data_IF_846024482478
#
_entry.id   IF_846024482478
#
_cell.length_a   1.000
_cell.length_b   1.000
_cell.length_c   1.000
_cell.angle_alpha   90.00
_cell.angle_beta   90.00
_cell.angle_gamma   90.00
#
_symmetry.space_group_name_H-M   'P 1'
#
loop_
_entity.id
_entity.type
_entity.pdbx_description
1 polymer ?
#
# COMPACT_ATOMS: atom_id res chain seq x y z
N UNK A 1 -3.87 29.97 83.66
CA UNK A 1 -2.59 30.94 83.92
C UNK A 1 -1.66 30.71 82.27
N UNK A 2 -1.41 31.66 81.60
CA UNK A 2 -1.43 32.33 80.40
C UNK A 2 0.05 31.96 80.01
N UNK A 3 0.16 31.96 78.73
CA UNK A 3 1.18 32.41 77.86
C UNK A 3 1.23 30.63 77.10
N UNK A 4 2.04 30.87 75.83
CA UNK A 4 1.94 31.86 74.56
C UNK A 4 2.20 31.17 73.19
N UNK A 5 1.90 31.87 72.38
CA UNK A 5 2.22 31.82 70.93
C UNK A 5 3.80 31.60 70.68
N UNK A 6 4.17 30.72 69.98
CA UNK A 6 5.82 30.59 69.05
C UNK A 6 4.96 30.58 67.84
N UNK A 7 5.25 31.54 66.54
CA UNK A 7 5.50 31.37 65.17
C UNK A 7 6.65 30.80 64.66
N UNK A 8 7.18 29.78 64.13
CA UNK A 8 8.24 29.56 63.08
C UNK A 8 7.91 30.06 61.81
N UNK A 9 8.92 30.43 61.10
CA UNK A 9 8.80 31.25 59.42
C UNK A 9 8.67 30.13 58.93
N UNK A 10 7.71 30.98 57.93
CA UNK A 10 7.24 29.89 56.23
C UNK A 10 9.00 30.53 55.75
N UNK A 11 9.61 29.28 55.07
CA UNK A 11 10.10 29.02 54.39
C UNK A 11 9.31 28.39 52.95
N UNK A 12 9.55 29.42 51.95
CA UNK A 12 9.23 29.18 50.78
C UNK A 12 10.06 28.07 50.18
N UNK A 13 9.21 26.64 49.86
CA UNK A 13 9.85 25.30 49.02
C UNK A 13 9.11 26.49 47.82
N UNK A 14 9.96 26.61 46.83
CA UNK A 14 9.41 27.28 45.52
C UNK A 14 9.92 26.11 44.75
N UNK A 15 8.75 25.69 43.96
CA UNK A 15 8.61 24.49 43.07
C UNK A 15 10.11 24.02 42.27
N UNK A 16 11.50 22.97 42.91
CA UNK A 16 11.71 22.08 42.21
C UNK A 16 11.60 21.07 42.61
N UNK A 17 10.40 20.25 41.78
CA UNK A 17 10.38 18.84 41.13
C UNK A 17 8.62 18.59 40.20
N UNK A 18 9.44 19.64 38.70
CA UNK A 18 8.55 18.89 37.64
C UNK A 18 9.81 18.64 36.55
N UNK A 19 10.97 19.00 36.52
CA UNK A 19 11.97 19.09 35.31
C UNK A 19 12.83 18.05 35.12
N UNK A 20 12.49 17.06 35.38
CA UNK A 20 13.25 15.50 35.15
C UNK A 20 12.25 14.47 34.69
N UNK A 21 11.21 14.89 33.57
CA UNK A 21 10.63 13.82 32.52
C UNK A 21 11.35 14.13 31.23
N UNK A 22 12.60 13.93 30.57
CA UNK A 22 12.80 13.61 29.23
C UNK A 22 14.43 13.14 29.22
N UNK A 23 14.84 11.72 29.69
CA UNK A 23 15.88 11.38 29.63
C UNK A 23 15.71 10.91 28.37
N UNK A 24 16.64 11.09 27.38
CA UNK A 24 16.95 10.74 26.18
C UNK A 24 15.99 9.32 25.84
N UNK A 25 14.77 9.23 24.73
CA UNK A 25 14.34 8.58 23.94
C UNK A 25 15.07 8.02 22.59
N UNK A 26 15.01 6.86 22.41
CA UNK A 26 15.69 6.55 20.87
C UNK A 26 14.54 5.47 20.01
N UNK A 27 15.07 5.88 18.49
CA UNK A 27 14.03 4.92 17.95
C UNK A 27 14.60 4.16 17.17
N UNK A 28 14.30 2.83 17.28
CA UNK A 28 15.09 1.91 16.67
C UNK A 28 14.30 1.48 15.25
N UNK A 29 14.97 1.29 14.18
CA UNK A 29 13.92 1.03 13.07
C UNK A 29 14.79 -0.43 12.71
N UNK A 30 14.05 -0.85 11.98
CA UNK A 30 14.20 -2.76 12.00
C UNK A 30 13.97 -2.44 10.38
N UNK A 31 14.70 -3.17 9.51
CA UNK A 31 14.50 -3.67 8.04
C UNK A 31 14.34 -5.16 8.16
N UNK A 32 13.28 -5.69 7.26
CA UNK A 32 13.07 -7.19 7.28
C UNK A 32 13.53 -7.33 6.21
N UNK A 33 14.05 -6.68 5.10
CA UNK A 33 13.99 -7.09 3.86
C UNK A 33 15.61 -7.34 3.57
N UNK A 34 16.24 -8.28 2.67
CA UNK A 34 17.42 -8.19 2.50
C UNK A 34 18.59 -7.43 1.59
N UNK A 35 17.95 -6.28 1.58
CA UNK A 35 18.29 -4.80 0.90
C UNK A 35 18.72 -4.00 1.61
N UNK A 36 18.97 -2.17 1.45
CA UNK A 36 18.94 -1.73 2.76
C UNK A 36 17.89 -0.97 2.40
N UNK A 37 17.53 -0.21 2.41
CA UNK A 37 15.77 0.25 2.83
C UNK A 37 16.14 2.11 2.91
N UNK A 38 15.83 3.06 2.16
CA UNK A 38 15.76 4.35 2.55
C UNK A 38 14.38 5.14 2.58
N UNK A 39 13.41 5.12 3.58
CA UNK A 39 12.26 5.23 3.66
C UNK A 39 11.54 5.91 4.63
N UNK A 40 10.81 7.10 4.06
CA UNK A 40 9.85 7.76 5.27
C UNK A 40 8.75 6.91 6.03
N UNK A 41 9.61 6.96 7.42
CA UNK A 41 8.94 5.49 8.61
C UNK A 41 7.72 7.26 9.59
N UNK A 42 6.62 6.77 9.92
CA UNK A 42 5.87 6.82 11.26
C UNK A 42 6.40 6.15 12.47
N UNK A 43 6.07 7.25 13.06
CA UNK A 43 5.70 7.07 14.43
C UNK A 43 4.66 7.50 15.51
N UNK A 44 3.90 7.20 16.61
CA UNK A 44 3.71 8.19 17.04
C UNK A 44 4.19 8.34 18.06
N UNK A 45 3.72 9.82 18.64
CA UNK A 45 4.24 10.40 19.56
C UNK A 45 3.13 10.18 20.70
N UNK A 46 3.79 10.30 21.71
CA UNK A 46 3.19 10.31 23.39
C UNK A 46 2.36 11.78 23.53
N UNK A 47 1.71 11.95 24.44
CA UNK A 47 0.99 13.29 24.83
C UNK A 47 1.83 13.89 25.40
N UNK A 48 2.05 15.63 25.02
CA UNK A 48 2.95 16.60 25.48
C UNK A 48 4.30 16.71 25.15
N UNK A 49 4.56 16.03 23.89
CA UNK A 49 5.72 16.29 23.27
C UNK A 49 5.68 17.75 21.80
N UNK A 50 6.51 18.31 22.23
CA UNK A 50 6.39 19.70 21.52
C UNK A 50 7.39 19.54 20.31
N UNK A 51 6.89 19.90 19.37
CA UNK A 51 7.33 19.82 17.97
C UNK A 51 8.61 20.74 18.19
N UNK A 52 8.90 21.69 18.52
CA UNK A 52 10.18 23.05 18.66
C UNK A 52 11.57 22.08 19.33
N UNK A 53 10.88 21.38 20.47
CA UNK A 53 11.54 21.04 21.55
C UNK A 53 12.82 19.57 21.00
N UNK A 54 12.67 19.80 19.98
CA UNK A 54 13.33 18.19 19.72
C UNK A 54 14.01 17.90 17.97
N UNK A 55 15.71 17.43 18.14
CA UNK A 55 15.95 17.01 16.80
C UNK A 55 16.12 15.81 16.68
N UNK A 56 16.61 15.08 15.75
CA UNK A 56 16.61 13.70 15.69
C UNK A 56 17.94 13.21 14.80
N UNK A 57 18.65 12.88 15.83
CA UNK A 57 20.15 12.68 14.92
C UNK A 57 20.09 10.86 14.87
N UNK A 58 21.00 10.40 14.08
CA UNK A 58 21.89 9.10 13.89
C UNK A 58 22.72 8.86 14.67
N UNK A 59 23.08 7.34 14.90
CA UNK A 59 24.51 7.16 16.04
C UNK A 59 25.67 8.08 15.62
N UNK A 60 26.23 8.64 14.38
CA UNK A 60 27.21 9.36 14.94
C UNK A 60 27.10 11.02 14.69
N UNK A 61 25.94 11.10 15.21
CA UNK A 61 25.05 12.46 15.87
C UNK A 61 24.97 13.42 14.94
N UNK A 62 24.43 12.90 13.07
CA UNK A 62 24.12 13.68 12.20
C UNK A 62 23.00 13.94 12.38
N UNK A 63 22.36 14.92 11.20
CA UNK A 63 20.58 15.53 11.94
C UNK A 63 19.82 14.31 10.10
N UNK A 64 18.94 14.20 11.48
CA UNK A 64 17.57 13.11 10.80
C UNK A 64 16.50 14.13 10.26
N UNK A 65 16.14 14.18 8.92
CA UNK A 65 15.59 15.20 8.70
C UNK A 65 14.03 14.05 9.17
N UNK A 66 13.46 15.29 10.23
CA UNK A 66 12.04 14.74 10.64
C UNK A 66 10.48 15.92 10.26
N UNK A 67 8.97 15.50 10.41
CA UNK A 67 8.22 15.92 10.15
C UNK A 67 7.50 15.64 11.28
N UNK A 68 6.41 16.50 11.61
CA UNK A 68 5.21 16.20 12.43
C UNK A 68 3.65 15.97 11.54
N UNK A 69 2.93 15.24 11.62
CA UNK A 69 1.81 14.94 10.79
C UNK A 69 0.80 15.88 11.94
N UNK A 70 -0.38 15.98 11.00
CA UNK A 70 -1.62 16.39 11.65
C UNK A 70 -2.11 15.77 12.65
N UNK A 71 -2.13 16.13 13.93
CA UNK A 71 -2.84 15.61 15.38
C UNK A 71 -4.62 14.64 15.31
N UNK A 72 -4.31 13.45 15.84
CA UNK A 72 -5.57 13.18 16.17
C UNK A 72 -6.29 14.14 17.13
N UNK A 73 -7.40 15.00 16.55
CA UNK A 73 -8.55 16.19 17.49
C UNK A 73 -9.15 14.95 18.99
N UNK A 74 -9.19 13.73 19.12
CA UNK A 74 -9.28 13.29 20.31
C UNK A 74 -8.42 12.34 20.87
N UNK A 75 -7.22 12.66 20.68
CA UNK A 75 -6.38 11.71 21.55
C UNK A 75 -4.64 12.84 21.94
N UNK A 76 -4.51 13.64 21.35
CA UNK A 76 -3.89 14.64 21.64
C UNK A 76 -2.73 14.05 20.54
N UNK A 77 -2.33 12.68 20.28
CA UNK A 77 -0.84 11.91 19.55
C UNK A 77 -0.96 12.87 18.68
N UNK A 78 0.44 12.69 17.92
CA UNK A 78 0.92 13.16 16.83
C UNK A 78 1.99 12.23 15.86
N UNK A 79 1.70 12.15 14.81
CA UNK A 79 2.49 11.34 13.87
C UNK A 79 3.69 11.85 13.71
N UNK A 80 5.11 11.39 14.06
CA UNK A 80 6.45 11.81 13.90
C UNK A 80 6.85 10.81 12.70
N UNK A 81 7.11 11.60 11.60
CA UNK A 81 7.83 11.14 10.36
C UNK A 81 9.39 11.11 9.87
N UNK A 82 9.93 10.43 10.00
CA UNK A 82 11.63 10.36 9.96
C UNK A 82 11.66 9.12 8.65
N UNK A 83 12.92 10.20 7.56
CA UNK A 83 13.52 9.50 7.06
C UNK A 83 14.67 8.29 7.18
N UNK A 84 14.61 7.16 7.32
CA UNK A 84 15.06 6.37 7.85
C UNK A 84 15.68 5.68 6.81
N UNK A 85 17.30 5.44 6.99
CA UNK A 85 18.16 4.63 6.12
C UNK A 85 18.69 3.47 6.94
N UNK A 86 17.86 2.34 6.62
CA UNK A 86 18.29 0.75 7.24
C UNK A 86 19.36 0.30 6.64
N UNK A 87 20.10 -0.73 7.20
CA UNK A 87 20.53 -1.62 6.25
C UNK A 87 19.76 -3.25 6.22
N UNK A 88 20.26 -3.70 5.18
CA UNK A 88 19.84 -5.38 4.94
C UNK A 88 19.26 -6.21 6.22
N UNK A 89 18.37 -6.85 6.39
CA UNK A 89 18.03 -7.69 7.93
C UNK A 89 18.97 -6.98 8.71
N UNK A 90 18.05 -6.18 9.23
CA UNK A 90 19.00 -5.08 10.30
C UNK A 90 18.69 -4.14 10.85
N UNK A 91 19.27 -3.29 11.37
CA UNK A 91 18.07 -2.66 12.49
C UNK A 91 19.22 -0.80 12.46
N UNK A 92 18.90 0.58 12.81
CA UNK A 92 19.29 1.43 13.05
C UNK A 92 18.52 2.18 13.99
N UNK A 93 19.56 2.62 15.18
CA UNK A 93 18.88 3.87 16.08
C UNK A 93 18.82 5.27 15.62
N UNK A 94 18.27 5.99 16.23
CA UNK A 94 18.50 7.08 15.90
C UNK A 94 17.77 7.67 17.19
N UNK A 95 18.30 9.30 17.39
CA UNK A 95 18.26 9.79 18.93
C UNK A 95 17.36 11.04 19.02
N UNK A 96 16.74 11.23 19.83
CA UNK A 96 15.69 12.28 20.32
C UNK A 96 16.97 13.06 21.09
N UNK A 97 17.08 14.26 20.55
CA UNK A 97 17.79 15.33 21.52
C UNK A 97 16.88 16.41 21.81
N UNK A 98 17.38 17.17 23.08
CA UNK A 98 16.26 18.69 23.05
C UNK A 98 16.82 19.66 22.41
N UNK A 99 16.21 20.35 21.86
CA UNK A 99 16.75 21.83 20.75
C UNK A 99 17.16 22.39 21.89
N UNK A 100 18.20 23.27 21.61
CA UNK A 100 18.86 24.33 22.56
C UNK A 100 18.02 25.23 21.86
N UNK A 101 17.00 26.22 22.86
CA UNK A 101 16.58 27.44 22.70
C UNK A 101 16.90 28.47 21.45
N UNK A 102 16.62 29.17 20.56
CA UNK A 102 16.99 30.04 19.76
C UNK A 102 17.79 31.03 20.31
N UNK A 103 19.10 31.16 19.51
CA UNK A 103 20.18 31.82 20.38
C UNK A 103 21.35 31.31 19.12
N UNK A 104 21.29 30.15 19.43
CA UNK A 104 23.14 29.56 19.00
C UNK A 104 22.36 28.49 17.74
N UNK A 105 23.18 28.55 16.63
CA UNK A 105 22.92 27.45 15.47
C UNK A 105 22.33 28.40 14.50
N UNK A 106 22.93 29.36 13.73
CA UNK A 106 22.75 29.27 12.26
C UNK A 106 23.52 28.08 11.65
N UNK A 107 22.31 27.20 10.43
CA UNK A 107 22.75 26.07 10.02
C UNK A 107 23.99 25.81 9.19
N UNK A 108 24.87 24.97 9.76
CA UNK A 108 25.94 24.49 8.92
C UNK A 108 25.22 23.56 7.99
N UNK A 109 24.45 23.88 7.02
CA UNK A 109 23.99 22.70 5.91
C UNK A 109 25.63 22.25 5.25
N UNK A 110 26.16 21.34 5.80
CA UNK A 110 27.40 21.03 5.51
C UNK A 110 27.15 20.32 4.34
N UNK A 111 27.93 20.96 2.96
CA UNK A 111 27.62 20.74 1.38
C UNK A 111 28.11 19.23 1.29
N UNK A 112 28.42 18.42 1.70
CA UNK A 112 28.89 16.88 1.55
C UNK A 112 27.78 16.13 1.64
N UNK A 113 26.42 15.80 2.63
CA UNK A 113 25.63 15.56 1.67
C UNK A 113 24.65 15.67 1.39
N UNK A 114 24.26 15.65 0.08
CA UNK A 114 23.31 15.96 -1.22
C UNK A 114 22.09 16.61 -0.21
N UNK A 115 21.27 17.46 -0.86
CA UNK A 115 19.96 17.92 -0.26
C UNK A 115 18.98 16.45 -0.38
N UNK A 116 18.80 16.39 0.61
CA UNK A 116 18.08 15.20 1.32
C UNK A 116 16.39 14.94 0.73
N UNK A 117 15.72 13.63 0.13
CA UNK A 117 14.73 13.75 -0.42
C UNK A 117 13.83 14.79 0.08
N UNK A 118 12.99 14.82 -0.94
CA UNK A 118 11.57 15.56 -0.38
C UNK A 118 10.49 15.98 -1.28
N UNK A 119 9.33 16.20 -0.40
CA UNK A 119 7.93 16.14 -1.23
C UNK A 119 7.68 17.25 -0.89
N UNK A 120 6.66 18.24 -2.20
CA UNK A 120 6.30 19.13 -2.17
C UNK A 120 4.89 18.79 -2.65
N UNK A 121 4.23 19.89 -2.18
CA UNK A 121 2.57 19.73 -2.65
C UNK A 121 1.90 21.70 -2.38
N UNK A 122 0.52 21.19 -3.24
CA UNK A 122 -0.32 22.69 -3.38
C UNK A 122 -1.82 21.96 -3.19
N UNK A 123 -2.49 22.57 -2.20
CA UNK A 123 -3.77 22.56 -2.26
C UNK A 123 -4.37 23.52 -3.38
N UNK A 124 -4.05 24.60 -3.84
CA UNK A 124 -4.80 25.05 -5.31
C UNK A 124 -4.87 24.07 -6.31
N UNK A 125 -3.40 23.98 -6.68
CA UNK A 125 -3.35 23.28 -7.66
C UNK A 125 -3.58 21.91 -7.79
N UNK A 126 -4.06 20.94 -6.15
CA UNK A 126 -4.13 19.71 -6.02
C UNK A 126 -3.17 18.68 -6.77
N UNK A 127 -1.79 19.17 -6.89
CA UNK A 127 -0.58 18.66 -6.62
C UNK A 127 0.57 17.94 -5.52
N UNK A 128 1.07 17.16 -6.07
CA UNK A 128 2.18 16.83 -5.07
C UNK A 128 3.19 15.91 -5.69
N UNK A 129 4.45 16.71 -5.59
CA UNK A 129 5.94 16.17 -6.71
C UNK A 129 7.03 15.94 -5.70
N UNK A 130 7.57 15.01 -5.98
CA UNK A 130 8.79 14.07 -5.11
C UNK A 130 10.17 14.56 -6.10
N UNK A 131 11.26 13.35 -6.01
CA UNK A 131 12.30 13.36 -7.38
C UNK A 131 11.78 12.12 -7.96
N UNK A 132 11.14 11.42 -7.96
CA UNK A 132 10.29 10.81 -9.14
C UNK A 132 9.73 11.24 -9.31
N UNK A 133 8.07 11.21 -8.90
CA UNK A 133 7.14 11.72 -9.20
C UNK A 133 6.52 13.12 -9.09
N UNK A 134 5.65 13.23 -10.31
CA UNK A 134 4.58 14.56 -10.01
C UNK A 134 3.24 13.76 -9.97
N UNK A 135 2.25 14.35 -9.09
CA UNK A 135 0.42 13.54 -9.14
C UNK A 135 0.10 14.50 -9.02
N UNK A 136 -1.00 14.75 -9.97
CA UNK A 136 -1.92 15.61 -9.68
C UNK A 136 -3.30 14.92 -9.61
N UNK A 137 -4.10 15.69 -8.56
CA UNK A 137 -5.81 15.23 -8.44
C UNK A 137 -6.70 15.82 -9.19
N UNK A 138 -7.45 15.26 -9.95
CA UNK A 138 -8.41 15.64 -10.79
C UNK A 138 -9.96 15.94 -10.18
N UNK A 139 -10.91 16.48 -10.78
CA UNK A 139 -12.12 17.20 -10.25
C UNK A 139 -12.67 15.85 -9.12
N UNK A 140 -12.62 14.75 -10.03
CA UNK A 140 -13.62 13.66 -9.90
C UNK A 140 -12.67 12.71 -9.00
N UNK A 141 -11.45 13.14 -8.27
CA UNK A 141 -10.61 12.10 -7.49
C UNK A 141 -9.71 10.92 -7.93
N UNK A 142 -9.81 11.23 -9.40
CA UNK A 142 -8.85 10.21 -10.13
C UNK A 142 -7.72 11.18 -10.22
N UNK A 143 -6.96 10.37 -10.68
CA UNK A 143 -5.02 11.09 -10.78
C UNK A 143 -4.26 11.10 -11.86
N UNK A 144 -3.48 12.30 -11.93
CA UNK A 144 -3.10 12.05 -13.18
C UNK A 144 -1.34 12.20 -12.99
N UNK A 145 -0.80 11.12 -12.89
CA UNK A 145 1.11 10.66 -12.48
C UNK A 145 1.60 10.70 -13.81
N UNK A 146 2.71 11.74 -13.30
CA UNK A 146 4.08 11.79 -14.19
C UNK A 146 5.07 11.33 -14.02
N UNK A 147 5.49 10.32 -14.20
CA UNK A 147 6.63 9.62 -13.96
C UNK A 147 8.02 10.17 -14.71
N UNK A 148 9.00 11.07 -13.76
CA UNK A 148 9.82 11.82 -14.14
C UNK A 148 11.22 11.00 -14.62
N UNK A 149 11.41 10.12 -14.42
CA UNK A 149 12.21 9.07 -15.02
C UNK A 149 12.22 8.62 -16.54
N UNK A 150 11.12 8.01 -16.93
CA UNK A 150 10.64 8.01 -18.15
C UNK A 150 9.53 8.73 -19.06
N UNK A 151 9.83 10.43 -18.48
CA UNK A 151 8.81 11.53 -18.82
C UNK A 151 7.50 11.12 -19.03
N UNK A 152 6.92 9.87 -18.31
CA UNK A 152 5.56 9.74 -19.51
C UNK A 152 4.21 9.60 -18.33
N UNK A 153 2.88 10.61 -18.39
CA UNK A 153 2.19 10.75 -18.04
C UNK A 153 1.43 9.59 -18.19
N UNK A 154 0.33 9.03 -16.91
CA UNK A 154 -0.54 8.41 -16.91
C UNK A 154 -1.82 9.08 -16.25
N UNK A 155 -3.03 8.88 -17.50
CA UNK A 155 -4.32 10.12 -16.96
C UNK A 155 -5.30 9.23 -16.62
N UNK A 156 -6.15 9.88 -15.21
CA UNK A 156 -7.47 9.31 -14.90
C UNK A 156 -7.01 8.02 -14.41
N UNK A 157 -5.48 7.62 -13.42
CA UNK A 157 -5.79 6.47 -12.96
C UNK A 157 -6.67 6.47 -11.81
N UNK A 158 -7.08 5.29 -11.01
CA UNK A 158 -7.44 5.11 -9.71
C UNK A 158 -8.82 5.43 -9.55
N UNK A 159 -10.23 5.72 -11.47
CA UNK A 159 -11.19 6.09 -10.92
C UNK A 159 -11.87 4.92 -10.32
N UNK A 160 -13.10 4.88 -10.03
CA UNK A 160 -13.98 3.46 -9.67
C UNK A 160 -14.91 3.04 -10.87
N UNK A 161 -15.16 1.84 -10.58
CA UNK A 161 -16.30 1.07 -11.84
C UNK A 161 -17.27 0.26 -10.83
N UNK A 162 -18.26 0.47 -11.07
CA UNK A 162 -19.27 -0.43 -10.77
C UNK A 162 -20.26 -0.92 -11.61
N UNK A 163 -20.13 -2.57 -11.77
CA UNK A 163 -20.72 -3.50 -12.50
C UNK A 163 -21.93 -4.61 -11.46
N UNK A 164 -23.04 -4.65 -12.26
CA UNK A 164 -23.66 -5.97 -11.58
C UNK A 164 -23.04 -7.07 -11.45
N UNK A 165 -23.42 -8.17 -10.24
CA UNK A 165 -22.71 -9.74 -10.40
C UNK A 165 -24.23 -10.38 -9.93
N UNK A 166 -24.52 -11.15 -11.15
CA UNK A 166 -25.41 -12.06 -10.80
C UNK A 166 -24.92 -13.39 -10.76
N UNK A 167 -23.72 -13.26 -10.53
CA UNK A 167 -22.90 -14.74 -10.02
C UNK A 167 -23.31 -15.37 -8.34
N UNK A 168 -22.30 -16.28 -8.64
CA UNK A 168 -22.18 -16.81 -7.20
C UNK A 168 -20.87 -16.57 -6.25
N UNK A 169 -20.59 -17.42 -5.31
CA UNK A 169 -18.91 -17.19 -4.73
C UNK A 169 -18.05 -17.77 -5.33
N UNK A 170 -18.04 -18.89 -6.87
CA UNK A 170 -17.05 -19.36 -7.48
C UNK A 170 -17.14 -18.01 -8.32
N UNK A 171 -17.78 -17.96 -9.43
CA UNK A 171 -18.00 -16.91 -10.42
C UNK A 171 -18.60 -15.68 -10.73
N UNK A 172 -17.96 -14.57 -11.17
CA UNK A 172 -18.73 -13.94 -11.66
C UNK A 172 -19.58 -13.82 -12.69
N UNK A 173 -21.18 -13.03 -12.47
CA UNK A 173 -20.94 -13.23 -13.67
C UNK A 173 -22.03 -11.50 -14.14
N UNK A 174 -22.10 -11.40 -14.85
CA UNK A 174 -22.31 -10.12 -15.72
C UNK A 174 -23.95 -10.25 -15.59
N UNK A 175 -24.95 -9.37 -15.16
CA UNK A 175 -26.80 -9.04 -15.49
C UNK A 175 -26.86 -8.88 -17.27
N UNK A 176 -28.23 -9.72 -17.63
CA UNK A 176 -28.33 -9.30 -18.87
C UNK A 176 -28.39 -7.95 -19.57
N UNK A 177 -29.04 -6.83 -18.69
CA UNK A 177 -29.02 -5.67 -18.77
C UNK A 177 -28.34 -4.59 -18.13
N UNK A 178 -27.29 -4.96 -17.97
CA UNK A 178 -26.17 -4.22 -17.12
C UNK A 178 -26.12 -2.38 -17.21
N UNK A 179 -25.73 -2.34 -16.05
CA UNK A 179 -25.52 -0.45 -16.53
C UNK A 179 -24.08 -0.65 -15.31
N UNK A 180 -22.71 -0.32 -15.90
CA UNK A 180 -21.76 -0.12 -15.53
C UNK A 180 -21.82 1.52 -14.85
N UNK A 181 -21.51 1.77 -13.54
CA UNK A 181 -21.19 3.38 -13.09
C UNK A 181 -19.96 3.99 -12.92
N UNK A 182 -19.51 4.97 -13.19
CA UNK A 182 -18.11 4.96 -13.10
C UNK A 182 -18.15 6.21 -11.97
N UNK A 183 -16.95 6.40 -11.67
CA UNK A 183 -16.82 7.71 -10.66
C UNK A 183 -16.23 9.16 -11.46
N UNK A 184 -16.15 8.53 -12.55
CA UNK A 184 -15.33 9.50 -13.70
C UNK A 184 -16.61 10.58 -14.11
N UNK A 185 -15.84 12.44 -13.84
CA UNK A 185 -17.04 13.49 -13.70
C UNK A 185 -17.60 13.50 -12.63
N UNK A 186 -17.61 13.12 -11.35
CA UNK A 186 -18.29 13.17 -10.67
C UNK A 186 -16.90 13.86 -9.05
N UNK A 187 -17.84 15.11 -9.09
CA UNK A 187 -17.02 16.19 -8.32
C UNK A 187 -16.60 15.39 -6.61
N UNK A 188 -15.41 15.29 -6.26
CA UNK A 188 -15.08 15.00 -5.37
C UNK A 188 -14.50 15.94 -4.27
N UNK A 189 -14.81 15.67 -2.76
CA UNK A 189 -14.08 16.30 -1.96
C UNK A 189 -12.83 16.47 -1.37
N UNK A 190 -12.06 17.41 -1.85
CA UNK A 190 -10.60 17.09 -1.46
C UNK A 190 -9.81 17.87 -0.20
N UNK A 191 -8.96 17.16 0.45
CA UNK A 191 -8.03 17.90 1.31
C UNK A 191 -6.72 17.34 1.59
N UNK A 192 -6.16 18.06 1.95
CA UNK A 192 -4.20 18.79 1.44
C UNK A 192 -4.11 18.34 3.28
N UNK A 193 -2.85 16.98 3.65
CA UNK A 193 -1.71 17.11 4.87
C UNK A 193 -0.67 17.23 4.05
N UNK A 194 -0.09 18.36 4.25
CA UNK A 194 1.38 18.37 3.53
C UNK A 194 2.73 18.84 4.59
N UNK A 195 4.02 18.27 4.53
CA UNK A 195 5.01 18.82 4.60
C UNK A 195 6.30 17.94 3.76
N UNK A 196 7.15 18.42 3.88
CA UNK A 196 8.64 17.66 3.18
C UNK A 196 9.26 16.59 3.74
N UNK A 197 8.49 15.43 3.90
CA UNK A 197 8.41 13.75 4.18
C UNK A 197 7.32 13.20 3.43
N UNK A 198 6.49 14.04 3.54
CA UNK A 198 4.94 13.38 3.42
C UNK A 198 3.31 14.72 3.14
N UNK A 199 3.67 14.11 1.97
CA UNK A 199 2.39 14.49 1.54
C UNK A 199 1.16 13.95 1.02
N UNK A 200 -0.34 14.00 1.77
CA UNK A 200 -1.44 13.09 1.60
C UNK A 200 -2.53 13.76 0.91
N UNK A 201 -3.72 13.24 0.36
CA UNK A 201 -4.42 14.11 -0.41
C UNK A 201 -5.74 12.90 0.62
N UNK A 202 -6.97 13.46 1.14
CA UNK A 202 -7.86 12.56 1.36
C UNK A 202 -9.20 13.43 0.12
N UNK A 203 -9.22 12.04 -0.31
CA UNK A 203 -10.67 12.28 -1.26
C UNK A 203 -11.77 11.57 -1.08
N UNK A 204 -12.67 12.36 -0.62
CA UNK A 204 -14.28 12.21 -0.28
C UNK A 204 -15.03 11.95 -1.98
N UNK A 205 -16.09 10.85 -2.35
CA UNK A 205 -16.81 10.68 -3.11
C UNK A 205 -17.54 10.08 -2.55
N UNK A 206 -19.03 10.23 -3.10
CA UNK A 206 -20.29 9.07 -3.05
C UNK A 206 -21.00 9.24 -4.52
N UNK A 207 -21.09 7.54 -4.36
CA UNK A 207 -21.03 7.14 -5.99
C UNK A 207 -22.25 6.35 -5.35
N UNK A 208 -23.55 6.70 -6.28
CA UNK A 208 -25.10 6.72 -6.27
C UNK A 208 -25.01 4.83 -6.69
N UNK A 209 -25.40 4.23 -6.35
CA UNK A 209 -25.58 2.72 -7.28
C UNK A 209 -26.64 1.83 -6.67
N UNK A 210 -27.22 1.25 -7.88
CA UNK A 210 -28.33 0.30 -7.84
C UNK A 210 -27.73 -0.43 -6.17
N UNK A 211 -29.15 -0.36 -5.88
CA UNK A 211 -29.26 -1.11 -4.15
C UNK A 211 -29.31 -2.93 -4.27
N UNK A 212 -29.22 -3.27 -5.71
CA UNK A 212 -29.24 -4.64 -5.75
C UNK A 212 -29.66 -4.78 -7.19
N UNK A 213 -29.51 -6.51 -7.36
CA UNK A 213 -30.55 -7.07 -8.92
C UNK A 213 -31.76 -6.83 -8.96
N UNK A 214 -32.49 -7.02 -9.95
CA UNK A 214 -34.22 -6.67 -10.13
C UNK A 214 -34.25 -8.54 -9.29
N UNK A 215 -35.88 -8.74 -9.05
CA UNK A 215 -35.96 -10.13 -8.85
C UNK A 215 -35.88 -10.77 -9.30
N UNK A 216 -35.81 -11.00 -10.82
CA UNK A 216 -35.75 -11.92 -12.07
C UNK A 216 -33.97 -11.40 -12.28
N UNK A 217 -33.35 -10.70 -11.78
CA UNK A 217 -32.25 -10.99 -11.62
C UNK A 217 -31.65 -10.84 -13.34
N UNK A 218 -32.06 -9.84 -14.25
CA UNK A 218 -32.01 -9.67 -15.15
C UNK A 218 -30.98 -8.47 -15.58
N UNK A 219 -31.77 -7.43 -14.50
CA UNK A 219 -31.03 -6.07 -14.23
C UNK A 219 -30.92 -5.58 -13.08
N UNK A 220 -30.06 -4.49 -13.01
CA UNK A 220 -29.94 -3.60 -11.71
C UNK A 220 -31.55 -3.10 -11.20
N UNK A 221 -31.46 -2.72 -9.57
CA UNK A 221 -32.51 -1.95 -9.61
C UNK A 221 -32.47 -0.25 -9.56
N UNK A 222 -33.64 -0.20 -10.30
CA UNK A 222 -33.50 1.67 -10.42
C UNK A 222 -33.69 2.37 -8.64
N UNK A 223 -33.99 1.54 -7.59
CA UNK A 223 -33.49 1.89 -6.67
C UNK A 223 -32.21 2.25 -6.43
N UNK A 224 -31.65 3.16 -5.87
CA UNK A 224 -29.98 3.96 -5.54
C UNK A 224 -29.94 4.31 -4.13
N UNK A 225 -28.45 3.55 -3.60
CA UNK A 225 -28.00 3.74 -2.28
C UNK A 225 -26.81 4.71 -2.57
N UNK A 226 -26.50 6.00 -2.05
CA UNK A 226 -24.97 6.47 -2.08
C UNK A 226 -23.99 5.91 -1.01
N UNK A 227 -23.14 5.67 -2.00
CA UNK A 227 -22.44 4.33 -1.46
C UNK A 227 -20.92 5.66 -1.10
N UNK A 228 -20.80 6.14 -0.08
CA UNK A 228 -19.54 6.68 0.61
C UNK A 228 -18.62 5.60 0.34
N UNK A 229 -17.15 6.52 -0.61
CA UNK A 229 -15.71 6.02 -0.63
C UNK A 229 -14.96 7.28 -0.76
N UNK A 230 -14.27 6.96 0.19
CA UNK A 230 -12.95 7.79 0.55
C UNK A 230 -11.47 6.88 0.57
N UNK A 231 -10.50 7.70 0.03
CA UNK A 231 -9.22 7.29 -0.30
C UNK A 231 -8.55 8.55 0.23
N UNK A 232 -7.15 7.99 0.31
CA UNK A 232 -5.90 8.34 0.98
C UNK A 232 -4.95 8.04 0.41
N UNK A 233 -4.51 9.44 -0.79
CA UNK A 233 -3.31 9.55 -1.32
C UNK A 233 -2.28 10.21 -0.77
N UNK A 234 -1.26 9.18 -0.64
CA UNK A 234 -0.05 9.11 0.01
C UNK A 234 1.38 9.36 -1.06
N UNK A 235 2.52 10.31 -1.13
CA UNK A 235 3.22 10.39 -1.34
C UNK A 235 4.47 10.85 -0.50
N UNK A 236 5.49 10.21 -0.06
CA UNK A 236 6.44 10.42 0.51
C UNK A 236 7.86 10.66 -0.19
N UNK A 237 8.77 11.27 0.58
CA UNK A 237 10.19 11.96 -0.31
C UNK A 237 10.75 10.27 -0.21
N UNK A 238 11.33 10.16 -1.77
CA UNK A 238 12.14 9.42 -2.40
C UNK A 238 11.50 8.23 -2.86
N UNK A 239 9.86 8.14 -2.55
CA UNK A 239 9.23 7.07 -2.79
C UNK A 239 8.52 7.56 -4.73
N UNK A 240 9.36 6.08 -5.47
CA UNK A 240 8.62 6.05 -6.64
C UNK A 240 7.81 5.40 -6.82
N UNK A 241 6.55 5.69 -6.16
CA UNK A 241 5.35 5.21 -5.89
C UNK A 241 4.33 6.24 -5.53
N UNK A 242 2.90 5.71 -5.44
CA UNK A 242 1.48 6.83 -4.70
C UNK A 242 1.18 5.24 -3.87
N UNK A 243 1.23 5.50 -2.75
CA UNK A 243 0.36 4.61 -1.44
C UNK A 243 -0.66 5.40 -1.44
N UNK A 244 -2.08 4.28 -1.87
CA UNK A 244 -3.30 4.54 -1.48
C UNK A 244 -4.26 3.69 -0.46
N UNK A 245 -4.78 4.07 0.33
CA UNK A 245 -5.90 3.95 1.42
C UNK A 245 -7.00 4.22 0.21
N UNK A 246 -8.02 3.05 0.81
CA UNK A 246 -9.34 3.21 0.32
C UNK A 246 -10.05 2.91 1.51
N UNK A 247 -11.22 3.69 1.72
CA UNK A 247 -12.36 2.87 2.52
C UNK A 247 -13.62 2.89 2.00
N UNK A 248 -14.42 1.92 1.43
CA UNK A 248 -15.78 1.72 1.13
C UNK A 248 -16.82 1.71 2.04
N UNK A 249 -17.49 2.01 2.26
CA UNK A 249 -19.22 1.72 2.84
C UNK A 249 -19.70 1.10 2.20
N UNK A 250 -19.50 -0.17 2.00
CA UNK A 250 -20.40 -0.50 1.30
C UNK A 250 -22.35 -1.28 1.44
N UNK A 251 -23.00 -0.50 0.85
CA UNK A 251 -24.35 -0.27 0.68
C UNK A 251 -25.29 -1.25 -0.03
N UNK A 252 -24.89 -1.45 -1.27
CA UNK A 252 -25.41 -2.07 -2.50
C UNK A 252 -25.17 -3.76 -1.88
N UNK A 253 -26.16 -4.30 -3.21
CA UNK A 253 -25.64 -6.02 -3.11
C UNK A 253 -25.74 -6.06 -4.77
N UNK A 254 -25.34 -7.42 -5.09
CA UNK A 254 -25.35 -7.81 -5.97
C UNK A 254 -24.45 -7.41 -7.02
N UNK A 255 -23.14 -7.03 -6.41
CA UNK A 255 -22.37 -6.16 -7.43
C UNK A 255 -21.02 -6.23 -7.68
N UNK A 256 -20.16 -5.33 -8.51
CA UNK A 256 -18.98 -5.80 -8.43
C UNK A 256 -17.77 -4.16 -8.68
N UNK A 257 -17.20 -4.11 -7.57
CA UNK A 257 -16.58 -2.63 -7.30
C UNK A 257 -15.14 -2.82 -7.80
N UNK A 258 -14.63 -2.30 -8.56
CA UNK A 258 -12.80 -1.77 -8.90
C UNK A 258 -12.55 -0.56 -9.54
N UNK A 259 -11.17 -0.73 -9.41
CA UNK A 259 -10.31 0.52 -9.48
C UNK A 259 -9.35 -0.04 -10.53
N UNK A 260 -9.47 1.28 -11.52
CA UNK A 260 -8.87 1.54 -12.81
C UNK A 260 -7.63 2.01 -13.06
N UNK A 261 -6.84 1.44 -13.83
CA UNK A 261 -5.43 2.33 -13.81
C UNK A 261 -5.35 2.30 -15.35
N UNK A 262 -6.03 2.81 -16.75
CA UNK A 262 -5.40 3.16 -18.08
C UNK A 262 -4.26 3.45 -18.15
N UNK A 263 -3.29 2.50 -18.57
CA UNK A 263 -2.01 2.41 -18.63
C UNK A 263 -1.98 3.24 -19.74
N UNK A 264 -2.22 3.53 -21.32
CA UNK A 264 -2.28 4.13 -22.21
C UNK A 264 -1.38 3.40 -23.28
N UNK A 265 -0.56 2.33 -22.68
CA UNK A 265 0.25 1.70 -23.13
C UNK A 265 -0.41 0.61 -24.84
N UNK A 266 0.38 0.22 -25.10
CA UNK A 266 0.24 -1.00 -26.18
C UNK A 266 0.50 -2.16 -25.73
N UNK A 267 -0.04 -2.58 -25.17
CA UNK A 267 0.07 -4.11 -24.13
C UNK A 267 -0.30 -5.56 -24.84
N UNK A 268 0.24 -7.04 -24.97
CA UNK A 268 -0.43 -7.59 -25.17
C UNK A 268 -1.02 -8.66 -24.31
N UNK A 269 -0.05 -8.60 -23.08
CA UNK A 269 0.00 -9.39 -21.95
C UNK A 269 0.07 -8.37 -20.61
N UNK A 270 0.35 -9.41 -19.66
CA UNK A 270 0.32 -8.72 -18.43
C UNK A 270 0.93 -9.60 -17.51
N UNK A 271 1.92 -9.21 -16.30
CA UNK A 271 2.86 -10.24 -15.45
C UNK A 271 1.64 -9.76 -13.64
N UNK A 272 2.44 -11.11 -13.09
CA UNK A 272 1.48 -11.10 -11.86
C UNK A 272 2.36 -11.85 -11.12
N UNK A 273 2.09 -11.65 -9.85
CA UNK A 273 3.40 -12.44 -8.98
C UNK A 273 2.41 -13.66 -8.31
N UNK A 274 2.42 -14.73 -8.30
CA UNK A 274 2.02 -16.19 -7.83
C UNK A 274 2.70 -16.96 -7.16
N UNK A 275 2.64 -18.00 -6.63
CA UNK A 275 3.47 -18.80 -5.26
C UNK A 275 4.73 -18.96 -6.20
N UNK A 276 5.91 -18.62 -5.68
CA UNK A 276 7.10 -18.27 -6.18
C UNK A 276 7.48 -17.78 -7.30
N UNK A 277 6.67 -17.32 -8.49
CA UNK A 277 6.61 -16.80 -9.60
C UNK A 277 5.99 -15.60 -9.90
N UNK A 278 6.19 -15.37 -10.98
CA UNK A 278 6.11 -14.20 -12.13
C UNK A 278 5.45 -14.56 -13.18
N UNK A 279 4.06 -14.99 -12.83
CA UNK A 279 3.52 -15.31 -14.29
C UNK A 279 2.84 -14.42 -15.30
N UNK A 280 3.08 -14.91 -16.38
CA UNK A 280 3.11 -13.90 -17.88
C UNK A 280 1.36 -14.60 -18.16
N UNK A 281 0.55 -13.64 -18.22
CA UNK A 281 -0.87 -14.09 -18.99
C UNK A 281 -1.72 -12.62 -20.37
N UNK A 282 -1.82 -13.57 -21.13
CA UNK A 282 -1.99 -13.30 -22.48
C UNK A 282 -3.33 -11.71 -22.23
N UNK A 283 -3.57 -10.75 -22.95
CA UNK A 283 -4.40 -9.63 -22.87
C UNK A 283 -5.74 -10.55 -23.34
N UNK A 284 -5.94 -11.69 -24.22
CA UNK A 284 -7.21 -11.82 -25.12
C UNK A 284 -7.03 -13.35 -23.99
N UNK A 285 -8.10 -14.00 -22.81
CA UNK A 285 -7.58 -15.09 -22.49
C UNK A 285 -8.57 -16.30 -23.39
N UNK A 286 -8.05 -17.48 -23.02
CA UNK A 286 -8.26 -18.80 -23.79
C UNK A 286 -9.21 -19.13 -23.85
N UNK A 287 -10.14 -19.65 -25.55
CA UNK A 287 -11.57 -19.57 -25.36
C UNK A 287 -12.09 -20.72 -24.59
N UNK A 288 -13.09 -21.14 -24.07
CA UNK A 288 -13.64 -22.31 -23.61
C UNK A 288 -13.41 -22.78 -24.65
N UNK A 289 -13.24 -24.77 -24.87
CA UNK A 289 -14.00 -25.70 -25.48
C UNK A 289 -14.45 -25.36 -25.78
N UNK A 290 -14.71 -25.57 -27.50
CA UNK A 290 -16.50 -26.11 -27.84
C UNK A 290 -17.18 -27.43 -27.69
N UNK A 291 -15.99 -28.49 -27.57
CA UNK A 291 -16.63 -29.74 -27.54
C UNK A 291 -15.86 -30.43 -26.60
N UNK A 292 -16.10 -31.31 -25.55
CA UNK A 292 -15.55 -31.77 -24.40
C UNK A 292 -14.46 -32.77 -25.00
N UNK A 293 -13.45 -32.93 -25.14
CA UNK A 293 -11.71 -33.80 -25.46
C UNK A 293 -12.52 -35.41 -25.27
N UNK A 294 -12.34 -35.93 -26.28
CA UNK A 294 -12.22 -38.15 -25.92
C UNK A 294 -11.76 -38.40 -24.82
N UNK A 295 -10.57 -37.61 -24.47
CA UNK A 295 -10.10 -37.93 -23.06
C UNK A 295 -10.83 -37.78 -21.95
N UNK A 296 -11.36 -36.69 -21.91
CA UNK A 296 -12.32 -36.35 -20.71
C UNK A 296 -13.76 -36.92 -20.73
N UNK A 297 -14.31 -37.62 -21.76
CA UNK A 297 -15.69 -38.37 -22.13
C UNK A 297 -16.13 -39.39 -20.83
N UNK A 298 -17.44 -39.17 -20.27
CA UNK A 298 -17.36 -39.93 -19.35
C UNK A 298 -17.04 -39.63 -17.95
N UNK A 299 -16.37 -38.70 -17.97
CA UNK A 299 -16.22 -37.49 -16.44
C UNK A 299 -17.28 -36.68 -16.24
N UNK A 300 -17.36 -36.45 -15.20
CA UNK A 300 -18.77 -35.45 -14.34
C UNK A 300 -17.83 -33.98 -14.39
N UNK A 301 -18.50 -33.62 -15.44
CA UNK A 301 -18.08 -31.88 -15.41
C UNK A 301 -19.10 -30.97 -14.85
N UNK A 302 -18.73 -30.91 -13.63
CA UNK A 302 -19.99 -29.97 -12.45
C UNK A 302 -20.16 -28.45 -13.44
N UNK A 303 -18.86 -28.24 -13.54
CA UNK A 303 -19.36 -26.52 -14.50
C UNK A 303 -18.51 -26.50 -15.73
N UNK A 304 -18.79 -25.63 -16.60
CA UNK A 304 -17.63 -24.73 -17.37
C UNK A 304 -18.31 -23.46 -18.17
N UNK A 305 -16.96 -23.04 -18.19
CA UNK A 305 -17.08 -21.21 -18.78
C UNK A 305 -17.61 -21.19 -20.27
N UNK A 306 -18.69 -20.51 -20.15
CA UNK A 306 -19.36 -19.91 -21.02
C UNK A 306 -18.80 -18.85 -22.15
N UNK A 307 -17.83 -17.85 -21.64
CA UNK A 307 -16.77 -16.90 -21.49
C UNK A 307 -15.55 -17.43 -21.44
N UNK A 308 -14.57 -16.68 -22.18
CA UNK A 308 -13.27 -16.47 -21.72
C UNK A 308 -13.00 -15.69 -20.24
N UNK A 309 -12.19 -16.63 -19.60
CA UNK A 309 -12.08 -15.68 -18.11
C UNK A 309 -11.25 -14.77 -18.31
N UNK A 310 -11.14 -13.52 -17.69
CA UNK A 310 -10.50 -12.41 -18.17
C UNK A 310 -10.11 -11.81 -16.71
N UNK A 311 -10.49 -12.64 -15.61
CA UNK A 311 -9.88 -12.09 -14.29
C UNK A 311 -8.83 -13.09 -14.23
N UNK A 312 -7.92 -12.53 -13.11
CA UNK A 312 -6.37 -13.50 -12.85
C UNK A 312 -5.71 -13.50 -11.58
N UNK A 313 -6.14 -14.28 -10.74
CA UNK A 313 -5.51 -14.27 -9.91
C UNK A 313 -3.51 -13.35 -9.76
N UNK A 314 -3.44 -12.74 -7.92
CA UNK A 314 -2.32 -12.68 -8.14
C UNK A 314 -2.26 -12.44 -6.68
N UNK A 315 -0.49 -12.49 -6.46
CA UNK A 315 -0.44 -11.93 -4.49
C UNK A 315 0.13 -10.69 -4.18
N UNK A 316 0.95 -10.08 -4.40
CA UNK A 316 1.40 -8.69 -4.08
C UNK A 316 1.05 -7.92 -5.23
N UNK A 317 1.18 -7.82 -6.33
CA UNK A 317 1.61 -7.00 -7.54
C UNK A 317 0.72 -7.47 -8.79
N UNK A 318 0.44 -7.19 -9.72
CA UNK A 318 0.28 -7.27 -11.17
C UNK A 318 0.74 -5.76 -12.08
N UNK A 319 1.41 -6.05 -13.23
CA UNK A 319 1.51 -4.95 -14.31
C UNK A 319 2.03 -5.34 -15.79
N UNK A 320 1.60 -4.33 -16.55
CA UNK A 320 2.08 -4.55 -18.02
C UNK A 320 3.30 -3.14 -18.12
N UNK A 321 3.72 -3.68 -19.13
CA UNK A 321 5.12 -3.13 -19.56
C UNK A 321 5.24 -3.02 -21.17
N UNK A 322 5.50 -2.29 -22.45
CA UNK A 322 5.94 -2.01 -23.64
C UNK A 322 7.23 -1.88 -23.57
N UNK A 323 8.11 -2.22 -22.73
CA UNK A 323 9.57 -2.67 -22.69
C UNK A 323 10.45 -1.73 -22.40
N UNK A 324 9.53 -0.49 -22.73
CA UNK A 324 10.58 0.86 -22.19
C UNK A 324 9.77 1.69 -21.01
N UNK A 325 8.46 1.17 -21.08
CA UNK A 325 7.84 1.81 -19.18
C UNK A 325 7.11 1.15 -19.44
N UNK A 326 6.83 0.73 -18.22
CA UNK A 326 5.15 -0.50 -17.43
C UNK A 326 4.27 0.83 -16.67
N UNK A 327 3.55 0.02 -16.33
CA UNK A 327 2.80 0.73 -14.81
C UNK A 327 2.26 -0.66 -14.04
N UNK A 328 2.63 -0.41 -13.01
CA UNK A 328 2.42 -1.67 -11.62
C UNK A 328 1.38 -1.31 -11.12
N UNK A 329 0.57 -2.51 -10.39
CA UNK A 329 -0.48 -1.78 -8.89
C UNK A 329 -0.14 -3.44 -8.05
N UNK A 330 0.40 -2.17 -7.13
CA UNK A 330 0.69 -3.31 -5.87
C UNK A 330 -0.37 -3.25 -4.76
N UNK A 331 -0.33 -4.52 -4.38
CA UNK A 331 -1.47 -4.93 -3.24
C UNK A 331 -1.33 -5.49 -2.23
N UNK A 332 -1.89 -5.03 -0.81
CA UNK A 332 -2.25 -5.85 0.58
C UNK A 332 -3.65 -6.64 0.69
N UNK A 333 -3.20 -7.45 -0.02
CA UNK A 333 -4.17 -8.77 0.49
C UNK A 333 -5.32 -8.85 -0.59
N UNK A 334 -5.32 -8.03 -1.58
CA UNK A 334 -6.10 -7.92 -2.73
C UNK A 334 -5.84 -9.18 -3.36
N UNK A 335 -6.43 -10.03 -4.64
CA UNK A 335 -6.19 -11.85 -5.30
C UNK A 335 -6.82 -12.05 -6.81
N UNK A 336 -7.87 -10.66 -7.30
CA UNK A 336 -8.24 -10.47 -8.30
C UNK A 336 -7.83 -9.27 -9.14
N UNK A 337 -7.24 -9.33 -10.22
CA UNK A 337 -6.90 -8.59 -11.18
C UNK A 337 -7.49 -8.92 -12.87
N UNK A 338 -7.92 -7.89 -13.57
CA UNK A 338 -7.76 -8.31 -15.29
C UNK A 338 -7.37 -6.96 -15.51
N UNK A 339 -7.02 -7.15 -17.10
CA UNK A 339 -6.09 -6.33 -17.63
C UNK A 339 -7.52 -6.53 -19.39
N UNK A 340 -7.56 -5.20 -19.60
CA UNK A 340 -9.09 -4.72 -20.47
C UNK A 340 -8.04 -4.78 -21.73
N UNK A 341 -9.22 -4.64 -22.76
CA UNK A 341 -8.99 -4.57 -24.01
C UNK A 341 -7.89 -3.44 -24.91
N UNK A 342 -8.33 -2.32 -23.91
CA UNK A 342 -7.72 -1.09 -23.69
C UNK A 342 -6.24 -1.27 -23.61
N UNK A 343 -6.14 -2.32 -22.95
CA UNK A 343 -4.69 -1.82 -21.60
C UNK A 343 -4.69 -1.13 -20.44
N UNK A 344 -6.31 -1.14 -20.38
CA UNK A 344 -7.04 -0.72 -18.71
C UNK A 344 -6.25 -1.47 -17.57
N UNK A 345 -5.49 -1.56 -16.54
CA UNK A 345 -5.50 -2.36 -15.79
C UNK A 345 -6.96 -2.36 -14.96
N UNK A 346 -7.66 -3.29 -13.83
CA UNK A 346 -8.32 -3.08 -12.86
C UNK A 346 -8.36 -4.42 -11.74
N UNK A 347 -8.29 -3.84 -10.62
CA UNK A 347 -7.73 -4.38 -9.63
C UNK A 347 -9.68 -4.06 -9.19
N UNK A 348 -9.98 -5.73 -8.26
CA UNK A 348 -11.39 -5.42 -7.96
C UNK A 348 -11.45 -5.55 -6.55
N UNK A 349 -11.66 -4.78 -6.04
CA UNK A 349 -12.06 -4.30 -4.49
C UNK A 349 -13.42 -5.21 -3.66
N UNK A 350 -14.54 -5.19 -4.43
CA UNK A 350 -15.79 -5.80 -4.03
C UNK A 350 -16.14 -6.68 -4.92
N UNK A 351 -16.64 -8.04 -4.60
CA UNK A 351 -17.34 -8.67 -5.13
C UNK A 351 -18.64 -9.01 -4.52
N UNK A 352 -19.93 -8.66 -4.61
CA UNK A 352 -21.11 -9.42 -3.51
C UNK A 352 -22.08 -10.17 -4.47
N UNK A 353 -22.33 -10.97 -3.65
CA UNK A 353 -23.13 -12.41 -4.09
C UNK A 353 -24.24 -12.77 -3.12
N UNK A 354 -25.28 -13.50 -3.04
CA UNK A 354 -25.81 -13.71 -2.60
C UNK A 354 -26.15 -15.37 -2.11
N UNK A 355 -25.23 -16.39 -2.90
CA UNK A 355 -25.40 -17.40 -3.20
C UNK A 355 -23.88 -17.82 -3.32
N UNK A 356 -24.16 -19.49 -2.36
CA UNK A 356 -23.17 -20.51 -3.03
C UNK A 356 -22.48 -20.78 -4.02
N UNK A 357 -23.70 -21.30 -4.78
CA UNK A 357 -23.86 -21.90 -6.04
C UNK A 357 -25.07 -21.73 -6.82
N UNK A 358 -25.23 -21.06 -7.90
CA UNK A 358 -25.86 -20.80 -9.05
C UNK A 358 -26.24 -21.52 -10.59
N UNK A 359 -27.28 -21.65 -11.30
CA UNK A 359 -27.20 -22.42 -12.50
C UNK A 359 -27.79 -21.54 -13.30
N UNK A 360 -27.87 -20.56 -13.22
CA UNK A 360 -28.43 -19.47 -13.73
C UNK A 360 -27.51 -18.07 -14.54
N UNK A 361 -26.47 -18.71 -14.23
CA UNK A 361 -24.98 -17.76 -15.14
C UNK A 361 -25.25 -17.76 -16.21
N UNK A 362 -24.93 -16.39 -16.82
CA UNK A 362 -24.33 -16.29 -18.43
C UNK A 362 -22.94 -16.73 -18.54
N UNK A 363 -22.02 -16.70 -17.39
CA UNK A 363 -20.77 -16.76 -17.91
C UNK A 363 -20.30 -18.72 -17.61
N UNK A 364 -20.92 -19.17 -17.00
CA UNK A 364 -20.77 -20.40 -16.67
C UNK A 364 -22.44 -21.70 -17.19
N UNK A 365 -22.06 -22.63 -17.17
CA UNK A 365 -22.99 -23.70 -17.26
C UNK A 365 -22.56 -24.76 -16.02
N UNK A 366 -24.24 -25.46 -16.23
CA UNK A 366 -23.09 -26.43 -15.17
C UNK A 366 -23.67 -26.41 -13.55
N UNK A 367 -24.28 -27.49 -12.97
CA UNK A 367 -24.27 -27.51 -11.08
C UNK A 367 -22.90 -27.66 -10.93
N UNK A 368 -22.32 -26.70 -10.02
CA UNK A 368 -21.21 -26.68 -9.33
C UNK A 368 -21.49 -27.23 -8.13
N UNK A 369 -22.31 -26.87 -7.66
CA UNK A 369 -22.93 -27.24 -5.94
C UNK A 369 -24.05 -27.03 -5.14
N UNK A 370 -24.90 -26.92 -4.14
CA UNK A 370 -25.82 -26.44 -3.94
C UNK A 370 -26.27 -24.91 -3.83
N UNK A 371 -27.23 -25.31 -4.22
CA UNK A 371 -27.69 -23.54 -3.94
C UNK A 371 -28.35 -23.08 -2.63
N UNK A 372 -27.01 -22.43 -1.91
CA UNK A 372 -27.58 -22.19 -0.73
C UNK A 372 -27.42 -20.65 -0.59
N UNK A 373 -28.27 -19.89 0.07
CA UNK A 373 -27.95 -18.56 0.46
C UNK A 373 -26.54 -17.88 1.42
N UNK A 374 -26.35 -17.52 1.27
CA UNK A 374 -25.19 -16.74 1.77
C UNK A 374 -25.46 -15.20 2.10
N UNK A 375 -26.10 -14.73 2.79
CA UNK A 375 -26.73 -13.41 2.58
C UNK A 375 -25.30 -12.12 2.98
N UNK A 376 -24.49 -12.69 3.83
CA UNK A 376 -23.06 -12.35 4.68
C UNK A 376 -22.34 -11.82 3.54
N UNK A 377 -21.96 -13.24 2.50
CA UNK A 377 -21.31 -13.08 1.01
C UNK A 377 -21.98 -11.60 0.08
N UNK A 378 -22.49 -10.52 0.48
CA UNK A 378 -23.32 -9.31 0.22
C UNK A 378 -21.70 -8.36 0.35
N UNK A 379 -21.30 -8.75 1.79
CA UNK A 379 -19.96 -7.76 1.93
C UNK A 379 -20.41 -6.12 2.71
N UNK A 380 -21.68 -6.16 2.84
CA UNK A 380 -22.48 -5.10 3.47
C UNK A 380 -21.03 -4.38 5.04
N UNK A 381 -21.22 -2.87 4.61
CA UNK A 381 -20.62 -2.64 5.95
C UNK A 381 -19.38 -1.80 5.43
N UNK A 382 -18.55 -1.74 6.61
CA UNK A 382 -16.91 -0.84 6.17
C UNK A 382 -16.03 -1.71 5.59
N UNK A 383 -15.60 -1.60 4.33
CA UNK A 383 -14.42 -2.18 3.70
C UNK A 383 -12.71 -1.14 3.75
N UNK A 384 -12.16 -1.84 4.22
CA UNK A 384 -10.56 -1.01 3.54
C UNK A 384 -9.29 -1.38 2.79
N UNK A 385 -9.08 -1.26 1.73
CA UNK A 385 -8.25 -1.33 1.19
C UNK A 385 -6.84 -0.42 1.01
N UNK A 386 -5.63 -1.28 0.54
CA UNK A 386 -4.78 -0.62 0.21
C UNK A 386 -3.96 -1.19 -1.11
N UNK A 387 -3.44 -0.16 -1.71
CA UNK A 387 -2.98 -0.94 -2.72
C UNK A 387 -1.72 0.57 -3.19
N UNK A 388 -1.09 0.50 -4.24
CA UNK A 388 -0.25 0.71 -4.93
C UNK A 388 0.00 1.49 -6.55
N UNK A 389 0.10 2.26 -6.75
CA UNK A 389 0.33 2.92 -8.10
C UNK A 389 1.59 3.12 -8.37
N UNK A 390 2.70 2.24 -9.09
CA UNK A 390 4.46 2.44 -9.56
C UNK A 390 4.22 2.33 -11.29
N UNK A 391 4.60 3.66 -11.64
CA UNK A 391 5.27 3.71 -12.61
C UNK A 391 6.56 3.13 -12.73
N UNK A 392 7.58 2.62 -14.07
CA UNK A 392 8.27 2.17 -13.93
C UNK A 392 9.09 2.05 -15.10
N UNK A 393 10.56 2.06 -15.22
CA UNK A 393 11.19 2.12 -17.10
C UNK A 393 11.38 0.32 -16.96
N UNK A 394 12.00 -0.01 -18.30
CA UNK A 394 11.68 -1.04 -18.80
C UNK A 394 10.89 -2.28 -18.46
N UNK A 395 11.12 -3.99 -18.36
CA UNK A 395 10.71 -5.06 -17.78
C UNK A 395 10.26 -4.61 -15.81
N UNK A 396 9.50 -5.85 -15.61
CA UNK A 396 9.06 -5.49 -14.07
C UNK A 396 10.19 -5.68 -13.84
N UNK A 397 11.65 -6.57 -13.93
CA UNK A 397 12.38 -7.37 -13.11
C UNK A 397 13.58 -5.96 -13.01
N UNK A 398 13.95 -5.09 -13.75
CA UNK A 398 14.45 -4.18 -14.02
C UNK A 398 14.10 -2.54 -13.54
N UNK A 399 12.51 -2.88 -13.50
CA UNK A 399 11.84 -1.69 -12.48
C UNK A 399 12.06 -2.38 -11.38
N UNK A 400 12.01 -3.37 -10.66
CA UNK A 400 12.06 -3.61 -9.48
C UNK A 400 10.95 -3.61 -8.95
N UNK A 401 9.30 -4.02 -9.96
CA UNK A 401 8.51 -4.23 -9.55
C UNK A 401 7.97 -4.84 -7.98
N UNK A 402 8.43 -6.27 -7.90
CA UNK A 402 9.16 -7.14 -7.06
C UNK A 402 9.39 -6.60 -5.54
N UNK A 403 10.34 -5.55 -5.66
CA UNK A 403 11.12 -5.48 -4.59
C UNK A 403 9.99 -4.15 -4.11
N UNK A 404 9.55 -3.35 -5.25
CA UNK A 404 8.10 -2.01 -4.77
C UNK A 404 7.21 -3.24 -3.78
N UNK A 405 6.88 -4.18 -4.51
CA UNK A 405 5.32 -4.72 -3.70
C UNK A 405 5.91 -5.58 -2.77
N UNK A 406 7.10 -6.38 -2.14
CA UNK A 406 7.62 -6.50 -0.91
C UNK A 406 7.77 -4.99 -0.09
N UNK A 407 8.28 -3.74 -0.45
CA UNK A 407 8.22 -3.01 0.41
C UNK A 407 7.18 -2.31 1.10
N UNK A 408 6.10 -2.49 0.08
CA UNK A 408 4.44 -1.86 0.34
C UNK A 408 3.83 -3.04 1.63
N UNK A 409 4.31 -4.34 1.28
CA UNK A 409 3.68 -4.99 2.40
C UNK A 409 4.41 -5.56 3.53
N UNK A 410 6.24 -5.55 3.13
CA UNK A 410 6.69 -5.81 4.48
C UNK A 410 7.67 -4.00 4.93
N UNK A 411 6.86 -3.56 5.51
CA UNK A 411 7.01 -2.17 6.10
C UNK A 411 8.70 -1.88 6.99
N UNK A 412 9.19 -1.48 6.72
CA UNK A 412 10.07 -0.59 8.05
C UNK A 412 8.84 -0.79 9.70
N UNK A 413 9.80 -2.03 10.41
CA UNK A 413 9.23 -1.62 11.87
C UNK A 413 10.15 -1.01 12.91
N UNK A 414 9.42 0.72 13.39
CA UNK A 414 9.67 1.43 14.35
C UNK A 414 9.62 1.16 15.76
N UNK A 415 10.10 0.86 16.56
CA UNK A 415 10.24 0.82 17.90
C UNK A 415 10.67 1.93 18.80
N UNK A 416 10.39 2.08 19.84
CA UNK A 416 10.80 3.63 20.96
C UNK A 416 11.76 2.53 21.86
N UNK A 417 13.08 3.08 22.80
CA UNK A 417 13.42 2.56 23.58
C UNK A 417 13.90 4.01 24.10
N UNK A 418 14.35 3.75 25.68
CA UNK A 418 15.07 4.18 26.34
C UNK A 418 16.59 4.67 26.47
N UNK A 419 17.39 5.86 26.32
CA UNK A 419 18.43 5.64 26.98
C UNK A 419 18.90 4.44 27.99
N UNK A 420 19.79 3.49 27.35
CA UNK A 420 20.30 2.91 28.12
C UNK A 420 22.08 1.93 27.94
N UNK A 421 22.63 1.69 28.48
CA UNK A 421 23.88 0.59 27.95
C UNK A 421 23.48 -0.37 27.22
N UNK A 422 24.00 -1.06 26.10
CA UNK A 422 23.41 -1.95 25.64
C UNK A 422 24.87 -3.39 25.10
N UNK A 423 24.81 -4.15 24.44
CA UNK A 423 25.52 -5.05 23.97
C UNK A 423 26.03 -5.22 22.47
N UNK A 424 24.65 -4.64 21.85
CA UNK A 424 24.20 -4.34 20.61
C UNK A 424 24.77 -2.88 20.01
N UNK A 425 25.65 -3.17 18.74
CA UNK A 425 25.53 -1.75 18.06
C UNK A 425 24.04 -1.18 17.56
N UNK A 426 24.19 0.38 17.70
CA UNK A 426 23.20 1.14 17.50
C UNK A 426 22.59 0.90 15.44
N UNK A 427 23.73 0.09 15.10
CA UNK A 427 23.25 -0.31 13.51
C UNK A 427 23.90 -1.48 13.43
N UNK A 428 23.29 -2.39 12.72
CA UNK A 428 23.49 -4.12 12.39
C UNK A 428 23.19 -4.27 11.34
N UNK A 429 23.62 -4.85 10.38
CA UNK A 429 22.84 -6.18 9.22
C UNK A 429 23.52 -7.15 9.86
N UNK A 430 22.50 -8.14 9.52
CA UNK A 430 22.89 -9.84 9.52
C UNK A 430 23.24 -10.03 7.92
N UNK A 431 22.22 -9.69 7.13
CA UNK A 431 22.58 -10.56 5.68
C UNK A 431 22.02 -10.11 4.93
N UNK A 432 22.84 -9.67 3.68
CA UNK A 432 22.39 -9.52 2.13
C UNK A 432 22.14 -10.52 1.33
N UNK A 433 21.44 -10.03 0.47
CA UNK A 433 21.26 -11.09 -0.68
C UNK A 433 21.54 -10.13 -2.10
N UNK A 434 22.26 -10.74 -3.32
CA UNK A 434 22.91 -10.17 -4.07
C UNK A 434 22.71 -11.58 -5.38
N UNK A 435 22.56 -11.11 -6.42
CA UNK A 435 22.50 -11.84 -8.05
C UNK A 435 22.94 -11.42 -8.77
N UNK A 436 23.11 -11.75 -10.18
CA UNK A 436 23.06 -11.51 -11.39
C UNK A 436 22.85 -12.63 -12.30
N UNK A 437 21.65 -11.56 -12.85
CA UNK A 437 21.40 -10.20 -12.69
C UNK A 437 20.54 -9.91 -11.74
N UNK A 438 20.66 -8.45 -10.85
CA UNK A 438 20.62 -7.89 -9.60
C UNK A 438 19.30 -8.13 -9.37
N UNK A 439 18.72 -7.89 -8.43
CA UNK A 439 17.53 -8.25 -7.51
C UNK A 439 16.72 -9.61 -8.39
N UNK A 440 17.20 -11.00 -9.01
CA UNK A 440 16.83 -11.70 -9.41
C UNK A 440 16.61 -13.09 -8.54
N UNK A 441 17.37 -13.06 -7.21
CA UNK A 441 16.89 -13.81 -6.33
C UNK A 441 16.25 -13.10 -5.11
N UNK A 442 15.12 -13.70 -4.71
CA UNK A 442 14.16 -13.28 -3.51
C UNK A 442 14.28 -14.12 -2.36
N UNK A 443 14.02 -13.83 -1.37
CA UNK A 443 14.40 -14.32 -0.13
C UNK A 443 12.81 -14.48 0.57
N UNK A 444 12.51 -15.56 1.02
CA UNK A 444 11.51 -15.30 1.21
C UNK A 444 10.90 -16.28 2.46
N UNK A 445 11.90 -16.75 3.66
CA UNK A 445 12.30 -17.13 5.07
C UNK A 445 13.51 -16.80 5.56
N UNK A 446 13.87 -16.10 6.36
CA UNK A 446 14.85 -16.37 7.51
C UNK A 446 14.08 -16.61 8.88
N UNK A 447 14.16 -17.88 9.48
CA UNK A 447 13.76 -18.48 10.40
C UNK A 447 14.82 -19.74 10.89
N UNK A 448 14.66 -19.56 12.48
CA UNK A 448 15.52 -21.13 12.93
C UNK A 448 15.17 -22.24 12.54
N UNK A 449 16.07 -23.26 12.60
CA UNK A 449 15.08 -24.77 12.60
C UNK A 449 14.23 -25.38 13.47
N UNK A 450 13.56 -26.14 13.27
CA UNK A 450 12.83 -26.85 13.94
C UNK A 450 13.09 -27.51 15.07
N UNK A 451 14.16 -27.98 14.80
CA UNK A 451 15.28 -28.62 15.61
C UNK A 451 16.47 -28.19 15.73
N UNK A 452 17.12 -27.67 16.46
CA UNK A 452 18.41 -27.45 16.87
C UNK A 452 18.51 -25.44 16.51
N UNK A 453 19.81 -25.34 16.32
CA UNK A 453 20.21 -24.02 16.20
C UNK A 453 20.64 -22.96 15.29
N UNK A 454 20.58 -24.03 14.02
CA UNK A 454 20.88 -23.61 12.31
C UNK A 454 19.47 -22.75 12.12
N UNK A 455 19.88 -21.73 10.77
CA UNK A 455 19.35 -20.70 10.35
C UNK A 455 18.94 -21.15 9.21
N UNK A 456 17.76 -21.31 8.51
CA UNK A 456 16.92 -21.51 7.53
C UNK A 456 16.94 -20.29 6.74
N UNK A 457 17.05 -20.50 5.52
CA UNK A 457 17.16 -19.60 4.60
C UNK A 457 16.59 -20.15 3.34
N UNK A 458 15.22 -19.54 2.84
CA UNK A 458 14.88 -19.18 1.83
C UNK A 458 14.85 -18.77 0.37
N UNK A 459 15.19 -19.22 -0.77
CA UNK A 459 14.98 -18.21 -1.97
C UNK A 459 14.68 -18.69 -2.33
N UNK A 460 14.02 -18.31 -3.39
CA UNK A 460 13.69 -18.44 -5.28
C UNK A 460 14.37 -17.53 -6.31
N UNK A 461 14.67 -18.09 -7.45
CA UNK A 461 14.78 -17.51 -8.08
C UNK A 461 13.54 -16.66 -9.57
N UNK A 462 13.40 -15.36 -9.46
CA UNK A 462 12.10 -14.78 -9.95
C UNK A 462 11.83 -14.95 -11.83
N UNK A 463 13.09 -15.70 -12.58
CA UNK A 463 13.32 -15.48 -13.34
C UNK A 463 13.60 -17.07 -14.16
N UNK A 464 13.16 -17.00 -15.53
CA UNK A 464 12.94 -18.51 -16.39
C UNK A 464 14.44 -18.72 -16.95
N UNK A 465 15.65 -17.63 -16.23
CA UNK A 465 16.92 -18.56 -16.59
C UNK A 465 17.86 -18.74 -15.67
N UNK A 466 19.11 -19.15 -15.31
CA UNK A 466 19.91 -19.65 -14.49
C UNK A 466 20.39 -18.70 -14.01
N UNK A 467 20.61 -17.69 -12.39
CA UNK A 467 21.29 -16.97 -11.96
C UNK A 467 22.16 -17.48 -11.20
N UNK A 468 23.15 -16.51 -11.22
CA UNK A 468 24.23 -16.66 -10.22
C UNK A 468 23.64 -15.94 -8.52
N UNK A 469 23.55 -16.49 -7.41
CA UNK A 469 23.29 -15.51 -6.40
C UNK A 469 25.16 -16.01 -4.88
N UNK A 470 24.72 -14.62 -4.36
CA UNK A 470 25.54 -14.60 -3.42
C UNK A 470 24.91 -14.78 -1.89
N UNK A 471 24.62 -15.05 -0.95
CA UNK A 471 24.38 -14.28 0.22
C UNK A 471 25.76 -14.34 1.13
N UNK A 472 25.37 -12.71 1.47
CA UNK A 472 26.87 -12.62 2.77
C UNK A 472 26.23 -12.46 4.42
N UNK A 473 26.86 -12.89 4.83
CA UNK A 473 26.74 -13.04 6.25
C UNK A 473 27.22 -11.51 6.60
N UNK A 474 27.08 -10.49 7.13
CA UNK A 474 27.26 -9.51 7.74
C UNK A 474 27.46 -9.55 9.29
N UNK A 475 28.69 -9.81 9.86
CA UNK A 475 28.59 -10.00 11.41
C UNK A 475 29.09 -8.98 12.48
#
# INVERSE_FOLDING_TARGET
>A
TSKGRQRRPRTQTQNQTQTQAQAGKALIVFNPSPWRRQEVVSFTLEEGVDAESFSIRDEDGRPIPCQLGGGSSSSGRRALYLLADVPPLGWRTYYLEERARQGDLELDLDLELGTPPRVSASAEDRIMENDHLKVKLNEDGSLTITDKGTGRTYESLGYFEDGGDAGDTYDYSYSQEDKVITSLGRKAEITLEAGPLMARFRVELKLPLPKGLTGDRRARSEELVEQPIISWVELTAGSPRVDIQTVVYNLAKDHRLRVLFPTALKVDRSWAEEPFDVAEFPIVPEPPLEEIPERLEGLVIAGRNRVPSATRPFQNFFTVTDGKAGLAVLSDGLAEYELLEDGTLALTLLRCVGWLARDDLLTREGDIGPQILTPEAQLLGKHAFRYSIYPYMGDWLRGRVHLQAEAHNLKLRGVWSSYHSGSLPDRMSFLSVESEPSDALKLTAVKRAEEGEELVLRLYNVTDRAVRGRIRFQV
#
